data_IF_191602177518
#
_entry.id   IF_191602177518
#
_cell.length_a   1.000
_cell.length_b   1.000
_cell.length_c   1.000
_cell.angle_alpha   90.00
_cell.angle_beta   90.00
_cell.angle_gamma   90.00
#
_symmetry.space_group_name_H-M   'P 1'
#
loop_
_entity.id
_entity.type
_entity.pdbx_description
1 polymer ?
#
# COMPACT_ATOMS: atom_id res chain seq x y z
N UNK A 1 16.42 0.48 -15.45
CA UNK A 1 16.71 -0.95 -14.89
C UNK A 1 16.01 -2.33 -16.59
N UNK A 2 17.09 -2.74 -16.52
CA UNK A 2 16.34 -4.60 -17.39
C UNK A 2 16.10 -5.29 -16.49
N UNK A 3 15.20 -5.64 -16.41
CA UNK A 3 14.41 -6.62 -15.75
C UNK A 3 15.52 -8.11 -16.70
N UNK A 4 15.73 -9.20 -15.51
CA UNK A 4 16.54 -10.51 -16.33
C UNK A 4 16.47 -11.37 -15.91
N UNK A 5 16.02 -12.66 -16.43
CA UNK A 5 15.76 -13.92 -15.84
C UNK A 5 15.91 -14.23 -14.58
N UNK A 6 17.19 -13.17 -13.96
CA UNK A 6 16.87 -13.62 -12.48
C UNK A 6 15.94 -13.19 -11.52
N UNK A 7 15.51 -11.76 -12.24
CA UNK A 7 14.15 -11.41 -11.35
C UNK A 7 12.91 -12.26 -11.48
N UNK A 8 12.85 -13.21 -11.99
CA UNK A 8 11.60 -13.79 -11.66
C UNK A 8 11.68 -15.30 -11.11
N UNK A 9 12.72 -14.96 -10.60
CA UNK A 9 13.03 -16.49 -9.91
C UNK A 9 13.17 -16.01 -8.14
N UNK A 10 12.06 -16.22 -7.29
CA UNK A 10 12.34 -16.47 -6.12
C UNK A 10 12.79 -17.27 -5.36
N UNK A 11 14.24 -16.91 -4.91
CA UNK A 11 14.57 -17.56 -3.79
C UNK A 11 14.60 -17.08 -2.56
N UNK A 12 15.39 -17.64 -1.82
CA UNK A 12 14.92 -19.83 -1.33
C UNK A 12 13.73 -20.40 -2.49
N UNK A 13 13.36 -21.07 -2.54
CA UNK A 13 12.57 -22.42 -3.00
C UNK A 13 11.53 -22.27 -2.11
N UNK A 14 10.53 -22.43 -2.22
CA UNK A 14 8.97 -22.29 -1.96
C UNK A 14 8.97 -23.84 -0.44
N UNK A 15 9.82 -24.81 -0.73
CA UNK A 15 9.13 -25.83 0.00
C UNK A 15 10.38 -24.92 1.23
N UNK A 16 11.14 -24.51 1.10
CA UNK A 16 12.45 -23.92 2.28
C UNK A 16 12.04 -22.54 2.75
N UNK A 17 11.37 -21.54 2.13
CA UNK A 17 10.68 -20.65 2.05
C UNK A 17 9.76 -20.92 3.52
N UNK A 18 8.45 -21.63 3.47
CA UNK A 18 7.75 -22.52 4.38
C UNK A 18 8.14 -23.26 5.56
N UNK A 19 9.19 -23.90 5.28
CA UNK A 19 10.03 -23.98 6.71
C UNK A 19 10.59 -23.21 7.55
N UNK A 20 11.28 -22.17 6.79
CA UNK A 20 12.00 -20.90 7.56
C UNK A 20 10.74 -20.08 8.24
N UNK A 21 9.69 -19.68 7.42
CA UNK A 21 8.12 -19.17 7.89
C UNK A 21 7.51 -19.80 9.02
N UNK A 22 7.29 -21.11 8.71
CA UNK A 22 6.88 -21.66 9.95
C UNK A 22 7.80 -22.00 11.27
N UNK A 23 9.13 -21.94 11.41
CA UNK A 23 10.13 -21.32 12.13
C UNK A 23 10.04 -20.57 12.94
N UNK A 24 9.56 -19.42 12.40
CA UNK A 24 9.68 -17.97 12.32
C UNK A 24 8.48 -17.13 13.23
N UNK A 25 7.64 -17.74 12.71
CA UNK A 25 6.29 -17.48 12.66
C UNK A 25 4.96 -18.45 13.41
N UNK A 26 5.18 -18.68 14.59
CA UNK A 26 4.47 -19.52 15.42
C UNK A 26 2.91 -19.53 15.04
N UNK A 27 1.98 -19.56 13.97
CA UNK A 27 1.03 -19.47 13.82
C UNK A 27 0.39 -20.46 14.17
N UNK A 28 -0.94 -20.49 14.31
CA UNK A 28 -1.58 -21.69 14.54
C UNK A 28 -1.89 -22.14 13.16
N UNK A 29 -3.06 -23.29 12.50
CA UNK A 29 -2.94 -23.91 11.58
C UNK A 29 -4.07 -23.13 10.61
N UNK A 30 -4.94 -22.32 10.90
CA UNK A 30 -5.60 -22.28 10.30
C UNK A 30 -5.72 -20.39 10.87
N UNK A 31 -5.25 -19.77 10.86
CA UNK A 31 -4.44 -18.33 11.00
C UNK A 31 -5.39 -17.02 10.84
N UNK A 32 -5.76 -16.25 11.51
CA UNK A 32 -6.92 -14.87 11.66
C UNK A 32 -6.63 -14.08 11.00
N UNK A 33 -6.74 -12.97 9.87
CA UNK A 33 -6.29 -11.75 9.74
C UNK A 33 -7.39 -11.17 8.41
N UNK A 34 -7.21 -9.85 8.51
CA UNK A 34 -8.08 -8.94 7.92
C UNK A 34 -7.72 -8.98 6.56
N UNK A 35 -8.57 -8.26 5.61
CA UNK A 35 -7.64 -7.54 4.41
C UNK A 35 -6.51 -6.47 4.27
N UNK A 36 -6.51 -5.66 5.08
CA UNK A 36 -5.77 -4.15 5.76
C UNK A 36 -6.42 -3.04 5.42
N UNK A 37 -7.08 -2.52 4.98
CA UNK A 37 -8.60 -1.55 4.92
C UNK A 37 -9.08 -1.49 6.30
N UNK A 38 -9.49 -0.54 7.17
CA UNK A 38 -10.76 -0.24 8.11
C UNK A 38 -10.90 1.00 7.65
N UNK A 39 -12.86 0.94 8.41
CA UNK A 39 -13.48 2.02 7.87
C UNK A 39 -12.81 3.36 7.60
N UNK A 40 -13.08 4.09 7.01
CA UNK A 40 -12.61 5.69 6.72
C UNK A 40 -13.74 6.17 7.30
N UNK A 41 -13.32 6.41 8.46
CA UNK A 41 -14.50 7.50 9.25
C UNK A 41 -14.95 8.56 9.09
N UNK A 42 -15.55 9.45 9.91
CA UNK A 42 -16.03 10.80 9.40
C UNK A 42 -14.12 11.74 9.38
N UNK A 43 -14.26 11.22 10.79
CA UNK A 43 -12.33 12.16 11.30
C UNK A 43 -10.92 11.85 10.84
N UNK A 44 -11.14 10.75 10.39
CA UNK A 44 -10.06 10.29 9.11
C UNK A 44 -10.38 11.09 7.91
N UNK A 45 -11.61 11.07 7.18
CA UNK A 45 -11.72 11.72 6.25
C UNK A 45 -11.40 12.92 6.25
N UNK A 46 -11.95 14.09 7.53
CA UNK A 46 -11.22 15.37 7.75
C UNK A 46 -10.22 15.64 8.07
N UNK A 47 -9.36 14.90 8.65
CA UNK A 47 -7.82 14.85 8.86
C UNK A 47 -6.99 15.07 7.20
N UNK A 48 -7.71 13.55 6.54
CA UNK A 48 -7.03 14.11 5.13
C UNK A 48 -7.45 14.99 4.50
N UNK A 49 -8.68 15.44 4.20
CA UNK A 49 -9.19 16.60 3.69
C UNK A 49 -8.51 18.09 4.38
N UNK A 50 -8.15 18.12 5.36
CA UNK A 50 -7.34 19.46 6.23
C UNK A 50 -6.09 19.49 5.56
N UNK A 51 -5.61 18.26 5.58
CA UNK A 51 -3.79 18.07 5.48
C UNK A 51 -4.02 18.50 4.03
N UNK A 52 -5.26 17.92 2.78
CA UNK A 52 -5.00 18.56 1.55
C UNK A 52 -5.15 19.70 1.24
N UNK A 53 -5.90 20.27 2.20
CA UNK A 53 -6.10 22.25 2.05
C UNK A 53 -4.90 22.82 2.49
N UNK A 54 -3.99 22.00 3.30
CA UNK A 54 -2.83 22.86 4.22
C UNK A 54 -3.43 23.64 5.29
N UNK A 55 -4.50 23.07 6.07
CA UNK A 55 -5.03 23.67 7.45
C UNK A 55 -4.36 22.96 8.62
N UNK A 56 -3.62 21.94 8.46
CA UNK A 56 -3.15 21.33 9.23
C UNK A 56 -1.69 20.90 8.83
N UNK A 57 -0.17 20.71 9.68
CA UNK A 57 0.71 20.21 9.51
C UNK A 57 0.99 18.80 8.69
N UNK A 58 2.03 18.55 8.34
CA UNK A 58 1.96 17.07 8.29
C UNK A 58 2.48 16.70 9.37
N UNK A 59 2.94 17.10 10.39
CA UNK A 59 3.01 16.05 11.73
C UNK A 59 1.87 16.00 12.62
N UNK A 60 0.75 17.36 12.36
CA UNK A 60 -0.33 16.88 13.23
C UNK A 60 -0.99 15.82 12.35
N UNK A 61 -0.87 15.98 10.67
CA UNK A 61 -1.73 14.46 10.07
C UNK A 61 -1.03 13.29 10.05
N UNK A 62 0.49 12.58 10.21
CA UNK A 62 0.86 11.63 11.04
C UNK A 62 0.39 11.78 12.38
N UNK A 63 0.52 12.72 13.34
CA UNK A 63 0.31 11.98 14.64
C UNK A 63 -1.06 11.82 14.57
N UNK A 64 -2.63 12.18 14.06
CA UNK A 64 -3.42 11.68 14.18
C UNK A 64 -3.41 10.57 13.21
N UNK A 65 -3.22 9.99 12.08
CA UNK A 65 -2.99 8.41 11.74
C UNK A 65 -2.93 7.34 12.39
N UNK A 66 -1.11 7.80 13.58
CA UNK A 66 -0.18 7.20 13.96
C UNK A 66 -1.54 6.54 15.31
N UNK A 67 -2.05 7.22 15.79
CA UNK A 67 -3.38 7.16 16.76
C UNK A 67 -3.91 6.28 16.38
N UNK A 68 -4.69 6.69 14.86
CA UNK A 68 -5.93 5.60 14.67
C UNK A 68 -5.42 4.13 14.06
N UNK A 69 -4.07 4.22 13.96
CA UNK A 69 -3.23 2.85 13.88
C UNK A 69 -2.93 2.12 15.23
N UNK A 70 -2.55 2.99 16.15
CA UNK A 70 -2.47 2.48 17.67
C UNK A 70 -3.83 1.63 18.25
N UNK A 71 -5.14 2.74 18.12
CA UNK A 71 -6.68 2.28 18.83
C UNK A 71 -6.76 0.93 17.49
N UNK A 72 -6.63 0.49 16.16
CA UNK A 72 -6.54 -0.30 15.28
C UNK A 72 -5.91 -1.73 15.84
N UNK A 73 -4.87 -1.32 16.12
CA UNK A 73 -3.86 -2.88 16.16
C UNK A 73 -4.32 -2.98 17.63
N UNK A 74 -4.77 -2.50 18.73
CA UNK A 74 -5.13 -2.38 20.08
C UNK A 74 -6.57 -3.27 20.52
N UNK A 75 -7.13 -2.94 19.53
CA UNK A 75 -8.66 -3.42 19.01
C UNK A 75 -8.74 -5.10 18.34
N UNK A 76 -7.83 -5.13 17.22
CA UNK A 76 -7.28 -6.46 16.69
C UNK A 76 -6.84 -7.29 17.95
N UNK A 77 -6.06 -6.94 18.73
CA UNK A 77 -5.99 -7.89 19.87
C UNK A 77 -6.89 -8.07 20.86
N UNK A 78 -7.63 -7.29 21.01
CA UNK A 78 -8.78 -7.69 21.85
C UNK A 78 -9.54 -8.32 20.90
N UNK A 79 -9.90 -8.66 19.58
CA UNK A 79 -10.53 -9.90 19.42
C UNK A 79 -10.14 -11.13 18.81
N UNK A 80 -8.75 -10.91 18.90
CA UNK A 80 -7.71 -11.81 18.91
C UNK A 80 -7.66 -12.29 17.38
N UNK A 81 -7.14 -11.47 16.35
CA UNK A 81 -6.49 -12.02 15.49
C UNK A 81 -5.32 -12.64 15.50
N UNK A 82 -4.58 -13.53 14.74
CA UNK A 82 -3.29 -13.51 14.57
C UNK A 82 -1.97 -13.21 14.36
N UNK A 83 -2.74 -12.43 12.77
CA UNK A 83 -1.92 -11.38 12.35
C UNK A 83 -2.80 -10.42 11.79
N UNK A 84 -2.14 -9.03 12.48
CA UNK A 84 -2.87 -7.94 12.54
C UNK A 84 -2.29 -6.80 10.89
N UNK A 85 -3.22 -5.72 11.17
CA UNK A 85 -3.28 -5.21 9.74
C UNK A 85 -2.97 -2.94 10.48
N UNK A 86 -2.24 -2.53 9.84
CA UNK A 86 -2.18 -1.24 10.36
C UNK A 86 -3.47 -0.49 10.19
N UNK A 87 -4.43 -0.77 9.29
CA UNK A 87 -5.62 -0.34 9.14
C UNK A 87 -5.75 0.43 7.81
N UNK A 88 -4.86 1.04 7.52
CA UNK A 88 -4.86 1.82 6.05
C UNK A 88 -5.26 3.42 5.83
N UNK A 89 -4.94 4.10 7.45
CA UNK A 89 -5.40 5.52 7.61
C UNK A 89 -5.11 6.34 6.38
N UNK A 90 -3.92 6.33 6.42
CA UNK A 90 -3.35 7.24 5.27
C UNK A 90 -3.66 7.10 3.80
N UNK A 91 -4.39 6.43 3.40
CA UNK A 91 -4.81 5.47 2.00
C UNK A 91 -6.06 6.08 2.08
N UNK A 92 -6.35 6.56 0.65
CA UNK A 92 -7.76 6.70 -0.29
C UNK A 92 -8.31 5.60 -1.05
N UNK A 93 -7.54 5.56 -2.13
CA UNK A 93 -7.37 4.45 -2.90
C UNK A 93 -6.33 3.84 -3.17
N UNK A 94 -6.04 2.68 -3.44
CA UNK A 94 -4.41 1.88 -3.26
C UNK A 94 -4.00 2.27 -4.59
N UNK A 95 -4.61 2.41 -5.79
CA UNK A 95 -3.91 3.04 -7.20
C UNK A 95 -3.54 4.97 -7.05
N UNK A 96 -4.37 5.66 -6.69
CA UNK A 96 -4.32 6.95 -6.09
C UNK A 96 -2.92 7.01 -5.34
N UNK A 97 -2.98 6.98 -4.14
CA UNK A 97 -2.15 6.59 -3.08
C UNK A 97 -0.51 6.25 -3.58
N UNK A 98 -0.51 4.97 -4.21
CA UNK A 98 0.97 4.58 -5.00
C UNK A 98 1.16 5.61 -6.43
N UNK A 99 0.54 5.76 -6.57
CA UNK A 99 0.65 6.81 -8.37
C UNK A 99 1.25 8.03 -7.36
N UNK A 100 0.75 8.69 -6.53
CA UNK A 100 1.00 9.93 -5.81
C UNK A 100 2.63 9.92 -5.68
N UNK A 101 2.83 8.47 -4.44
CA UNK A 101 4.14 8.30 -4.33
C UNK A 101 5.49 8.15 -5.13
N UNK A 102 4.87 7.59 -5.99
CA UNK A 102 5.90 7.27 -7.14
C UNK A 102 6.02 8.36 -8.17
N UNK A 103 7.14 8.12 -8.90
CA UNK A 103 7.59 9.41 -9.94
C UNK A 103 6.81 8.48 -11.31
N UNK A 104 6.60 9.67 -12.37
CA UNK A 104 6.21 9.64 -13.38
C UNK A 104 4.86 9.16 -13.58
N UNK A 105 4.02 9.55 -12.56
CA UNK A 105 2.53 9.59 -12.32
C UNK A 105 1.89 11.05 -12.18
N UNK A 106 1.07 11.33 -12.93
CA UNK A 106 0.19 12.09 -13.01
C UNK A 106 -1.85 12.20 -12.69
N UNK A 107 -1.98 13.24 -12.04
CA UNK A 107 -3.76 12.57 -11.35
C UNK A 107 -4.16 14.17 -11.93
N UNK A 108 -5.53 13.72 -12.59
CA UNK A 108 -6.00 15.22 -12.27
C UNK A 108 -6.89 15.35 -10.73
N UNK A 109 -7.58 16.43 -11.50
CA UNK A 109 -8.17 17.36 -10.06
C UNK A 109 -9.60 16.18 -9.87
N UNK A 110 -10.15 16.34 -11.31
CA UNK A 110 -11.69 16.37 -11.29
C UNK A 110 -12.72 14.96 -12.00
N UNK A 111 -11.22 14.11 -12.66
CA UNK A 111 -11.32 13.29 -13.74
C UNK A 111 -11.85 12.11 -13.03
N UNK A 112 -13.38 11.86 -12.56
CA UNK A 112 -13.56 10.59 -11.67
C UNK A 112 -14.11 9.82 -12.93
N UNK A 113 -13.76 8.62 -12.53
CA UNK A 113 -14.48 6.90 -13.47
C UNK A 113 -15.04 6.12 -12.56
N UNK A 114 -16.31 5.72 -13.00
CA UNK A 114 -17.44 5.03 -12.48
C UNK A 114 -16.09 3.44 -12.07
N UNK A 115 -16.08 3.40 -11.23
CA UNK A 115 -15.68 2.05 -10.91
C UNK A 115 -16.35 0.47 -10.96
N UNK A 116 -16.88 -0.09 -9.16
CA UNK A 116 -17.69 -0.98 -9.22
C UNK A 116 -18.48 -0.14 -8.28
N UNK A 117 -20.19 -0.61 -8.69
CA UNK A 117 -21.13 0.20 -8.18
C UNK A 117 -21.03 1.72 -7.89
N UNK A 118 -21.32 2.03 -6.81
CA UNK A 118 -21.48 3.93 -6.58
C UNK A 118 -19.87 4.16 -6.41
N UNK A 119 -18.79 3.24 -6.06
CA UNK A 119 -17.61 4.18 -6.14
C UNK A 119 -16.67 4.48 -7.35
N UNK A 120 -16.30 5.22 -7.31
CA UNK A 120 -15.61 6.44 -8.21
C UNK A 120 -14.04 6.45 -8.09
N UNK A 121 -13.30 6.31 -9.01
CA UNK A 121 -11.85 6.47 -8.79
C UNK A 121 -11.39 7.52 -9.52
N UNK A 122 -9.92 7.92 -9.34
CA UNK A 122 -9.27 8.53 -10.56
C UNK A 122 -8.10 8.11 -11.10
N UNK A 123 -8.31 7.79 -12.10
CA UNK A 123 -7.11 6.83 -12.67
C UNK A 123 -6.10 7.77 -12.96
N UNK A 124 -5.46 7.74 -12.95
CA UNK A 124 -4.04 8.33 -12.76
C UNK A 124 -2.98 8.10 -14.51
N UNK A 125 -2.37 9.08 -14.69
CA UNK A 125 -1.49 9.13 -15.90
C UNK A 125 0.00 8.79 -16.18
N UNK A 126 0.05 7.85 -16.26
CA UNK A 126 1.69 7.72 -17.08
C UNK A 126 1.94 8.30 -18.02
N UNK A 127 3.14 9.15 -17.47
CA UNK A 127 3.49 10.42 -18.37
C UNK A 127 5.30 10.26 -18.56
N UNK A 128 5.61 9.32 -17.80
CA UNK A 128 7.08 9.29 -17.77
C UNK A 128 7.55 8.19 -17.26
N UNK A 129 8.99 8.16 -16.94
CA UNK A 129 9.40 6.73 -16.54
C UNK A 129 9.50 6.88 -14.83
N UNK A 130 8.26 5.32 -14.71
CA UNK A 130 8.17 4.91 -13.47
C UNK A 130 8.92 4.75 -12.11
N UNK A 131 9.42 5.25 -11.13
CA UNK A 131 10.53 5.40 -9.97
C UNK A 131 9.87 5.65 -8.64
N UNK A 132 10.50 4.90 -7.83
CA UNK A 132 10.46 5.41 -6.49
C UNK A 132 11.44 6.43 -5.47
N UNK A 133 10.49 6.89 -5.43
CA UNK A 133 10.99 8.29 -4.99
C UNK A 133 12.00 8.64 -3.66
N UNK A 134 11.02 8.38 -2.48
CA UNK A 134 11.31 7.97 -1.20
C UNK A 134 10.59 6.52 -0.63
N UNK A 135 10.69 5.95 0.23
CA UNK A 135 9.77 5.13 1.05
C UNK A 135 8.65 5.18 1.24
N UNK A 136 7.48 4.59 0.98
CA UNK A 136 5.78 4.61 0.40
C UNK A 136 5.30 4.73 2.17
N UNK A 137 5.12 3.00 2.49
CA UNK A 137 4.59 2.12 3.38
C UNK A 137 5.53 1.97 4.22
N UNK A 138 6.81 2.00 4.48
CA UNK A 138 7.57 1.26 5.17
C UNK A 138 7.42 1.88 7.10
N UNK A 139 7.56 3.46 7.11
CA UNK A 139 7.39 4.12 7.89
C UNK A 139 6.02 3.68 8.72
N UNK A 140 4.92 3.21 8.07
CA UNK A 140 3.45 3.13 8.80
C UNK A 140 3.77 2.00 8.95
N UNK A 141 4.40 0.65 8.71
CA UNK A 141 4.35 -0.35 8.92
C UNK A 141 5.24 -0.95 10.36
N UNK A 142 6.62 0.30 10.13
CA UNK A 142 7.70 -0.11 11.08
C UNK A 142 6.81 0.43 12.91
N UNK A 143 6.00 1.47 12.33
CA UNK A 143 5.61 2.19 13.71
C UNK A 143 4.10 0.94 14.16
N UNK A 144 3.39 0.54 12.95
CA UNK A 144 2.40 -0.35 13.24
C UNK A 144 3.06 -1.69 13.96
N UNK A 145 4.38 -2.28 13.47
CA UNK A 145 5.11 -3.13 14.58
C UNK A 145 5.72 -3.06 15.15
N UNK A 146 6.08 -1.82 16.08
CA UNK A 146 6.41 -1.37 17.37
C UNK A 146 5.11 -1.12 18.05
N UNK A 147 4.09 -1.66 17.78
CA UNK A 147 2.84 -1.34 19.10
C UNK A 147 2.46 -2.88 19.18
N UNK A 148 3.27 -3.88 18.77
CA UNK A 148 3.05 -5.41 19.14
C UNK A 148 3.71 -6.81 18.91
N UNK A 149 3.56 -7.06 19.80
CA UNK A 149 4.46 -8.54 19.34
C UNK A 149 4.08 -10.02 18.47
N UNK A 150 2.64 -9.58 18.31
CA UNK A 150 1.93 -9.98 16.87
C UNK A 150 2.54 -9.79 16.02
N UNK A 151 2.64 -10.48 14.25
CA UNK A 151 2.94 -10.38 13.28
C UNK A 151 2.32 -9.21 12.27
N UNK A 152 2.45 -8.25 12.36
CA UNK A 152 1.83 -7.21 11.37
C UNK A 152 1.77 -7.82 9.62
N UNK A 153 0.83 -7.02 8.74
CA UNK A 153 1.10 -7.69 8.08
C UNK A 153 0.85 -5.91 7.00
N UNK A 154 2.05 -6.06 6.14
CA UNK A 154 2.02 -5.04 5.18
C UNK A 154 1.25 -5.27 3.75
N UNK A 155 0.96 -3.92 3.60
CA UNK A 155 -0.04 -4.16 2.25
C UNK A 155 0.72 -3.49 0.73
N UNK A 156 0.84 -3.93 0.20
CA UNK A 156 1.48 -3.26 -1.32
C UNK A 156 0.19 -3.95 -2.72
N UNK A 157 -0.03 -2.59 -3.30
CA UNK A 157 -0.66 -2.67 -4.76
C UNK A 157 0.84 -3.56 -6.04
N UNK A 158 0.13 -4.57 -6.54
CA UNK A 158 0.69 -5.19 -7.46
C UNK A 158 0.75 -4.26 -8.66
N UNK A 159 1.84 -4.50 -9.44
CA UNK A 159 2.39 -3.75 -10.53
C UNK A 159 1.06 -4.01 -11.51
N UNK A 160 0.49 -5.26 -11.94
CA UNK A 160 -0.65 -5.24 -12.71
C UNK A 160 -1.51 -4.67 -12.54
N UNK A 161 -1.78 -3.86 -10.89
CA UNK A 161 -3.10 -3.03 -10.67
C UNK A 161 -3.12 -1.94 -10.56
N UNK A 162 -1.71 -1.47 -10.48
CA UNK A 162 -1.19 -0.17 -10.59
C UNK A 162 -1.36 0.45 -12.56
N UNK A 163 -1.21 -0.54 -13.28
CA UNK A 163 -1.16 -0.34 -14.82
C UNK A 163 -2.54 -0.50 -15.34
N UNK A 164 -3.08 -1.47 -14.85
CA UNK A 164 -4.51 -1.31 -15.38
C UNK A 164 -5.74 -0.69 -14.61
N UNK A 165 -5.45 0.41 -13.91
CA UNK A 165 -6.30 0.90 -13.10
C UNK A 165 -5.68 2.36 -13.70
N UNK A 166 -4.63 2.92 -14.56
CA UNK A 166 -4.01 3.54 -15.18
C UNK A 166 -4.23 3.86 -16.82
N UNK A 167 -3.88 4.94 -17.24
CA UNK A 167 -3.98 5.50 -18.48
C UNK A 167 -2.51 5.54 -18.74
N UNK A 168 -2.23 4.14 -19.51
CA UNK A 168 -0.63 4.45 -19.51
C UNK A 168 0.13 4.74 -20.77
N UNK A 169 1.04 5.12 -20.89
CA UNK A 169 2.03 5.74 -21.87
C UNK A 169 1.78 5.09 -23.29
N UNK A 170 2.30 5.60 -24.61
CA UNK A 170 2.27 5.45 -25.95
C UNK A 170 3.34 4.82 -26.41
N UNK A 171 4.37 5.48 -25.98
CA UNK A 171 5.54 5.73 -26.29
C UNK A 171 6.57 4.49 -26.09
N UNK A 172 6.16 3.77 -25.06
CA UNK A 172 6.79 2.61 -24.52
C UNK A 172 5.95 1.09 -24.83
N UNK A 173 6.26 0.19 -24.64
CA UNK A 173 5.49 -1.23 -24.33
C UNK A 173 4.78 -1.18 -22.94
N UNK A 174 3.39 -1.93 -23.01
CA UNK A 174 3.10 -2.46 -21.81
C UNK A 174 3.77 -3.25 -21.01
N UNK A 175 4.50 -4.04 -21.93
CA UNK A 175 6.14 -4.65 -20.88
C UNK A 175 7.11 -3.77 -20.29
N UNK A 176 7.42 -3.00 -20.62
CA UNK A 176 8.31 -1.43 -20.29
C UNK A 176 7.42 -0.73 -18.87
N UNK A 177 6.42 -0.31 -19.28
CA UNK A 177 5.74 0.08 -18.66
C UNK A 177 5.31 -0.56 -17.23
N UNK A 178 5.14 -1.77 -16.96
CA UNK A 178 4.86 -2.47 -16.10
C UNK A 178 6.24 -2.94 -15.25
N UNK A 179 7.13 -3.35 -16.13
CA UNK A 179 8.43 -3.56 -15.55
C UNK A 179 9.13 -2.38 -14.79
N UNK A 180 9.02 -1.33 -15.15
CA UNK A 180 9.01 0.09 -14.34
C UNK A 180 8.43 0.10 -13.24
N UNK A 181 6.97 -0.36 -12.78
CA UNK A 181 6.48 -0.31 -12.08
C UNK A 181 6.40 -1.65 -10.97
N UNK A 182 6.87 -2.70 -11.36
CA UNK A 182 7.74 -3.92 -10.81
C UNK A 182 8.37 -3.44 -10.13
N UNK A 183 9.56 -3.04 -10.83
CA UNK A 183 10.74 -2.53 -10.12
C UNK A 183 10.46 -1.57 -8.77
N UNK A 184 9.75 -0.46 -8.88
CA UNK A 184 9.59 1.03 -8.44
C UNK A 184 8.94 0.07 -6.81
N UNK A 185 7.78 -1.01 -6.92
CA UNK A 185 7.38 -1.62 -5.83
C UNK A 185 8.25 -2.74 -5.26
N UNK A 186 9.16 -3.28 -5.76
CA UNK A 186 10.09 -4.15 -5.17
C UNK A 186 10.86 -3.28 -4.48
N UNK A 187 11.59 -2.17 -4.64
CA UNK A 187 12.37 -1.74 -3.77
C UNK A 187 11.52 -0.69 -2.70
N UNK A 188 10.30 -1.01 -2.65
CA UNK A 188 9.51 -0.77 -1.39
C UNK A 188 9.42 -1.97 -0.27
#
# INVERSE_FOLDING_TARGET
>A
AKVTEADYRRLPARSERQQLQKKEFVLPKLPTTTIGSFPQTKDVKANRSAFRKSEISEEQYVEFNKKKIEECVRWQEKIGLDVLVHGEYERNDMVEYFGEALGGFLFTEKAWVQSYGTRCVKPPVIWGDVYRKKPITVEWSVYAQSLTDKIMKGMLTGPVTILNWSFPREDITIKESISQIALAIRDE
#
